data_IF_634736383988
#
_entry.id   IF_634736383988
#
_cell.length_a   1.000
_cell.length_b   1.000
_cell.length_c   1.000
_cell.angle_alpha   90.00
_cell.angle_beta   90.00
_cell.angle_gamma   90.00
#
_symmetry.space_group_name_H-M   'P 1'
#
loop_
_entity.id
_entity.type
_entity.pdbx_description
1 polymer ?
#
# COMPACT_ATOMS: atom_id res chain seq x y z
N UNK A 1 -25.33 24.11 30.18
CA UNK A 1 -24.77 23.41 29.49
C UNK A 1 -23.32 23.34 29.28
N UNK A 2 -22.47 22.36 30.20
CA UNK A 2 -21.41 22.16 29.75
C UNK A 2 -20.68 21.32 29.00
N UNK A 3 -19.52 21.48 28.62
CA UNK A 3 -18.83 20.89 27.45
C UNK A 3 -17.68 20.07 27.82
N UNK A 4 -17.83 18.33 28.47
CA UNK A 4 -16.91 17.51 28.77
C UNK A 4 -16.29 16.68 27.48
N UNK A 5 -14.82 15.82 27.82
CA UNK A 5 -14.39 14.70 27.04
C UNK A 5 -14.89 13.96 28.02
N UNK A 6 -15.40 12.71 27.42
CA UNK A 6 -15.43 11.34 27.80
C UNK A 6 -14.44 10.62 26.85
N UNK A 7 -13.64 9.73 28.18
CA UNK A 7 -12.35 8.98 27.69
C UNK A 7 -12.46 7.57 28.43
N UNK A 8 -14.47 7.11 28.73
CA UNK A 8 -14.72 5.98 29.22
C UNK A 8 -14.41 4.42 28.75
N UNK A 9 -14.01 4.41 27.16
CA UNK A 9 -13.51 3.87 25.68
C UNK A 9 -12.78 4.09 25.63
N UNK A 10 -11.01 4.33 26.61
CA UNK A 10 -9.72 4.79 25.73
C UNK A 10 -9.91 5.50 24.67
N UNK A 11 -11.36 6.20 24.19
CA UNK A 11 -11.26 6.87 23.27
C UNK A 11 -11.85 8.39 23.09
N UNK A 12 -11.12 9.52 23.11
CA UNK A 12 -12.19 11.05 23.40
C UNK A 12 -12.96 11.36 22.47
N UNK A 13 -14.12 11.27 23.80
CA UNK A 13 -15.49 11.57 22.61
C UNK A 13 -15.77 13.46 23.44
N UNK A 14 -16.34 14.33 22.73
CA UNK A 14 -16.64 15.49 23.64
C UNK A 14 -18.31 15.37 23.47
N UNK A 15 -18.77 15.58 24.63
CA UNK A 15 -20.39 15.63 25.13
C UNK A 15 -20.49 16.98 25.87
N UNK A 16 -21.91 17.31 25.70
CA UNK A 16 -22.23 18.41 26.14
C UNK A 16 -23.51 18.08 27.19
N UNK A 17 -23.76 18.60 28.60
CA UNK A 17 -24.70 18.34 29.61
C UNK A 17 -24.53 19.10 30.62
N UNK A 18 -25.58 18.57 31.49
CA UNK A 18 -25.69 19.40 32.48
C UNK A 18 -25.42 18.23 34.04
N UNK A 19 -25.75 17.58 33.74
CA UNK A 19 -25.34 16.40 34.31
C UNK A 19 -23.74 15.27 34.23
N UNK A 20 -22.64 15.75 35.19
CA UNK A 20 -21.77 15.22 34.10
C UNK A 20 -21.21 13.23 34.96
N UNK A 21 -21.31 12.30 34.33
CA UNK A 21 -21.34 11.09 34.93
C UNK A 21 -19.15 10.68 35.10
N UNK A 22 -18.96 9.95 35.87
CA UNK A 22 -17.30 9.64 36.28
C UNK A 22 -17.10 9.51 35.02
N UNK A 23 -15.78 9.46 34.98
CA UNK A 23 -14.70 9.56 33.73
C UNK A 23 -14.63 10.53 32.84
N UNK A 24 -15.78 11.80 32.74
CA UNK A 24 -15.49 12.81 32.36
C UNK A 24 -14.45 13.84 32.91
N UNK A 25 -13.93 14.46 31.88
CA UNK A 25 -13.26 15.71 32.04
C UNK A 25 -13.41 16.83 31.54
N UNK A 26 -14.09 17.78 32.32
CA UNK A 26 -14.49 19.07 32.20
C UNK A 26 -13.56 20.12 30.51
N UNK A 27 -14.14 20.42 29.73
CA UNK A 27 -13.25 21.38 28.82
C UNK A 27 -13.05 22.78 28.87
N UNK A 28 -11.93 22.86 29.11
CA UNK A 28 -11.35 24.60 29.26
C UNK A 28 -11.72 25.29 27.98
N UNK A 29 -11.67 26.25 28.10
CA UNK A 29 -11.97 27.56 27.28
C UNK A 29 -10.54 27.71 26.11
N UNK A 30 -9.57 27.06 26.56
CA UNK A 30 -8.45 26.80 26.12
C UNK A 30 -8.26 25.75 25.30
N UNK A 31 -9.11 24.57 25.19
CA UNK A 31 -9.51 23.20 24.46
C UNK A 31 -10.00 23.29 23.43
N UNK A 32 -9.88 22.81 22.78
CA UNK A 32 -10.59 22.44 21.62
C UNK A 32 -12.02 21.76 21.49
N UNK A 33 -12.93 22.04 20.98
CA UNK A 33 -13.92 20.43 21.04
C UNK A 33 -13.52 19.31 19.86
N UNK A 34 -12.47 19.56 18.73
CA UNK A 34 -12.27 18.40 18.23
C UNK A 34 -11.53 17.49 18.91
N UNK A 35 -12.92 16.43 19.18
CA UNK A 35 -12.13 14.98 20.32
C UNK A 35 -11.04 14.56 18.97
N UNK A 36 -10.81 14.39 18.11
CA UNK A 36 -9.82 13.74 17.05
C UNK A 36 -8.23 14.26 17.07
N UNK A 37 -8.41 15.61 17.96
CA UNK A 37 -7.15 16.31 18.26
C UNK A 37 -6.70 15.63 19.53
N UNK A 38 -7.31 14.72 20.67
CA UNK A 38 -6.60 14.46 22.08
C UNK A 38 -6.76 12.77 21.74
N UNK A 39 -6.09 12.25 22.86
CA UNK A 39 -5.55 10.79 22.75
C UNK A 39 -5.81 10.92 24.54
N UNK A 40 -5.81 9.80 24.96
CA UNK A 40 -6.14 8.91 26.14
C UNK A 40 -4.67 8.44 26.19
N UNK A 41 -4.24 9.17 27.25
CA UNK A 41 -2.50 8.04 27.48
C UNK A 41 -2.58 7.98 28.95
N UNK A 42 -2.69 6.82 29.82
CA UNK A 42 -2.74 6.92 31.41
C UNK A 42 -4.06 7.63 32.40
N UNK A 43 -5.24 7.12 30.82
CA UNK A 43 -6.53 7.83 32.04
C UNK A 43 -6.51 9.42 32.15
N UNK A 44 -5.33 10.26 31.06
CA UNK A 44 -5.49 12.17 31.30
C UNK A 44 -5.59 11.70 29.15
N UNK A 45 -6.63 13.12 28.82
CA UNK A 45 -6.55 13.48 27.59
C UNK A 45 -5.51 14.62 27.57
N UNK A 46 -4.63 13.58 26.25
CA UNK A 46 -3.46 14.72 26.01
C UNK A 46 -3.71 15.25 24.37
N UNK A 47 -2.86 16.53 24.29
CA UNK A 47 -3.03 17.49 22.90
C UNK A 47 -2.23 16.64 22.06
N UNK A 48 -3.10 15.97 20.86
CA UNK A 48 -1.62 15.02 20.31
C UNK A 48 -1.03 16.34 18.69
N UNK A 49 -1.59 17.27 19.01
CA UNK A 49 -1.46 18.36 17.81
C UNK A 49 -1.31 19.55 18.40
N UNK A 50 0.06 19.95 19.36
CA UNK A 50 -0.23 21.45 20.23
C UNK A 50 0.31 22.36 19.08
N UNK A 51 -0.40 23.55 19.05
CA UNK A 51 0.12 24.52 18.37
C UNK A 51 -0.51 24.90 17.09
N UNK A 52 -1.54 23.57 17.02
CA UNK A 52 -2.13 23.52 15.55
C UNK A 52 -3.67 24.32 15.39
N UNK A 53 -4.10 24.54 14.42
CA UNK A 53 -5.40 25.17 14.46
C UNK A 53 -6.45 23.84 14.55
N UNK A 54 -8.37 23.39 14.62
CA UNK A 54 -8.46 22.25 14.52
C UNK A 54 -8.93 22.14 13.10
N UNK A 55 -8.50 23.49 11.91
CA UNK A 55 -8.48 23.07 10.57
C UNK A 55 -7.55 22.66 10.13
N UNK A 56 -6.39 22.87 10.39
CA UNK A 56 -5.18 22.27 10.22
C UNK A 56 -4.92 20.61 10.78
N UNK A 57 -5.47 20.55 12.02
CA UNK A 57 -5.49 19.11 12.91
C UNK A 57 -6.30 18.50 11.67
N UNK A 58 -7.85 18.67 11.35
CA UNK A 58 -8.61 18.06 10.62
C UNK A 58 -8.55 18.04 9.01
N UNK A 59 -7.68 18.77 8.31
CA UNK A 59 -6.84 18.25 7.25
C UNK A 59 -5.04 17.49 7.27
N UNK A 60 -4.71 17.11 8.20
CA UNK A 60 -4.20 16.53 9.12
C UNK A 60 -4.42 15.16 9.03
N UNK A 61 -5.61 14.84 9.67
CA UNK A 61 -6.12 13.40 9.48
C UNK A 61 -6.57 13.53 8.41
N UNK A 62 -7.27 13.99 7.63
CA UNK A 62 -7.75 13.77 6.52
C UNK A 62 -6.59 13.27 5.37
N UNK A 63 -5.41 13.74 5.55
CA UNK A 63 -4.13 13.43 4.84
C UNK A 63 -3.56 12.32 5.36
N UNK A 64 -3.94 12.00 6.48
CA UNK A 64 -3.30 10.33 6.53
C UNK A 64 -4.57 9.41 6.47
N UNK A 65 -5.67 9.47 6.35
CA UNK A 65 -6.40 8.78 6.02
C UNK A 65 -6.15 8.31 4.46
N UNK A 66 -5.96 9.37 3.53
CA UNK A 66 -5.81 9.17 2.21
C UNK A 66 -4.55 9.05 1.79
N UNK A 67 -3.59 8.90 3.13
CA UNK A 67 -2.59 8.21 2.43
C UNK A 67 -2.92 6.56 2.74
N UNK A 68 -3.64 6.53 3.94
CA UNK A 68 -3.66 5.10 4.11
C UNK A 68 -4.62 4.16 2.71
N UNK A 69 -5.42 4.99 1.93
CA UNK A 69 -6.50 4.75 1.40
C UNK A 69 -5.57 4.87 -0.06
N UNK A 70 -4.68 5.50 -0.47
CA UNK A 70 -4.22 5.22 -1.86
C UNK A 70 -2.96 4.16 -1.47
N UNK A 71 -3.62 3.32 -2.61
CA UNK A 71 -2.75 2.38 -2.75
C UNK A 71 -0.87 2.78 -3.06
N UNK A 72 -0.22 2.31 -2.61
CA UNK A 72 1.31 2.60 -2.83
C UNK A 72 1.45 2.53 -4.65
N UNK A 73 1.69 3.79 -5.01
CA UNK A 73 1.69 3.81 -6.61
C UNK A 73 3.09 3.04 -7.00
N UNK A 74 2.60 1.54 -7.45
CA UNK A 74 4.13 0.55 -8.12
C UNK A 74 5.12 1.46 -8.78
N UNK A 75 6.51 1.04 -8.68
CA UNK A 75 7.05 2.02 -9.90
C UNK A 75 6.76 1.24 -10.89
N UNK A 76 6.58 2.19 -11.93
CA UNK A 76 5.88 1.74 -13.32
C UNK A 76 7.20 1.11 -14.11
N UNK A 77 7.59 -0.26 -13.63
CA UNK A 77 8.48 -1.19 -14.45
C UNK A 77 8.66 -1.59 -15.52
N UNK A 78 7.60 -0.46 -16.52
CA UNK A 78 7.40 -0.61 -17.84
C UNK A 78 8.77 -0.80 -18.45
N UNK A 79 9.10 -2.01 -19.38
CA UNK A 79 10.50 -1.96 -20.16
C UNK A 79 9.57 -2.18 -21.82
N UNK A 80 10.59 -1.91 -22.80
CA UNK A 80 10.22 -1.98 -24.12
C UNK A 80 10.41 -4.02 -23.89
N UNK A 81 9.95 -4.69 -25.07
CA UNK A 81 9.71 -5.98 -25.52
C UNK A 81 11.64 -6.48 -25.56
N UNK A 82 12.09 -5.42 -26.40
CA UNK A 82 13.37 -6.00 -26.82
C UNK A 82 14.25 -5.38 -25.45
N UNK A 83 14.36 -4.45 -24.34
CA UNK A 83 14.71 -4.36 -23.05
C UNK A 83 14.34 -5.75 -22.39
N UNK A 84 13.65 -6.14 -22.27
CA UNK A 84 13.00 -7.43 -21.78
C UNK A 84 13.53 -8.55 -22.34
N UNK A 85 13.54 -8.85 -23.52
CA UNK A 85 14.68 -10.06 -24.20
C UNK A 85 15.93 -10.07 -23.72
N UNK A 86 16.25 -8.75 -23.31
CA UNK A 86 18.16 -8.26 -23.43
C UNK A 86 18.57 -8.95 -21.91
N UNK A 87 17.19 -8.90 -21.13
CA UNK A 87 17.52 -9.71 -19.55
C UNK A 87 17.89 -10.73 -19.57
N UNK A 88 17.68 -11.85 -20.59
CA UNK A 88 18.38 -13.21 -20.85
C UNK A 88 18.88 -13.82 -21.80
N UNK A 89 20.41 -14.69 -21.28
CA UNK A 89 20.61 -15.05 -21.98
C UNK A 89 20.49 -15.77 -23.41
N UNK A 90 21.29 -15.96 -24.26
CA UNK A 90 20.81 -16.66 -25.44
C UNK A 90 20.73 -18.01 -25.31
N UNK A 91 21.39 -18.84 -24.67
CA UNK A 91 21.14 -20.28 -24.17
C UNK A 91 19.93 -20.41 -23.16
N UNK A 92 19.76 -19.47 -22.61
CA UNK A 92 18.34 -19.48 -21.75
C UNK A 92 17.07 -18.93 -23.16
N UNK A 93 16.92 -17.83 -24.21
CA UNK A 93 16.03 -17.84 -24.94
C UNK A 93 16.31 -19.11 -25.86
N UNK A 94 17.09 -19.65 -26.20
CA UNK A 94 17.03 -20.95 -27.12
C UNK A 94 16.35 -22.35 -26.35
N UNK A 95 16.74 -22.19 -25.27
CA UNK A 95 16.17 -23.50 -24.05
C UNK A 95 14.46 -23.30 -24.59
N UNK A 96 13.72 -21.86 -23.91
CA UNK A 96 12.47 -21.31 -23.91
C UNK A 96 11.82 -21.34 -24.97
N UNK A 97 12.18 -21.34 -26.07
CA UNK A 97 12.40 -21.49 -27.88
C UNK A 97 12.16 -22.78 -28.06
N UNK A 98 12.80 -23.51 -27.63
CA UNK A 98 12.92 -24.55 -27.83
C UNK A 98 11.35 -26.01 -27.08
N UNK A 99 11.52 -25.15 -25.75
CA UNK A 99 10.07 -25.79 -24.77
C UNK A 99 9.03 -25.52 -25.25
N UNK A 100 8.74 -24.17 -26.12
CA UNK A 100 7.74 -23.84 -26.66
C UNK A 100 7.16 -24.50 -27.37
N UNK A 101 7.93 -25.27 -28.18
CA UNK A 101 7.61 -26.26 -29.70
C UNK A 101 6.27 -27.52 -28.61
N UNK A 102 6.77 -27.69 -27.66
CA UNK A 102 6.02 -28.97 -26.82
C UNK A 102 5.12 -28.19 -25.58
N UNK A 103 5.74 -27.18 -25.23
CA UNK A 103 4.47 -26.62 -23.49
C UNK A 103 3.86 -25.89 -24.13
N UNK A 104 2.88 -25.99 -24.65
CA UNK A 104 2.06 -24.79 -24.97
C UNK A 104 1.95 -23.65 -24.01
N UNK A 105 1.48 -23.75 -22.84
CA UNK A 105 1.97 -22.75 -21.67
C UNK A 105 3.33 -21.64 -21.96
N UNK A 106 4.21 -22.32 -22.77
CA UNK A 106 5.41 -21.57 -23.35
C UNK A 106 5.18 -20.75 -24.36
N UNK A 107 4.26 -21.45 -25.17
CA UNK A 107 4.19 -21.24 -26.54
C UNK A 107 3.39 -19.67 -26.59
N UNK A 108 2.16 -19.85 -25.82
CA UNK A 108 1.36 -19.40 -25.08
C UNK A 108 1.76 -17.47 -24.90
N UNK A 109 2.58 -17.90 -23.73
CA UNK A 109 3.18 -16.59 -22.96
C UNK A 109 4.13 -16.11 -24.20
N UNK A 110 4.99 -16.67 -25.24
CA UNK A 110 6.31 -16.21 -26.31
C UNK A 110 5.03 -15.41 -27.29
N UNK A 111 3.96 -15.62 -27.36
CA UNK A 111 3.08 -15.52 -28.39
C UNK A 111 2.30 -14.08 -27.79
N UNK A 112 1.74 -13.99 -25.97
CA UNK A 112 1.40 -12.53 -26.21
C UNK A 112 2.60 -12.11 -26.01
N UNK A 113 4.11 -12.00 -25.52
CA UNK A 113 5.18 -11.07 -25.56
C UNK A 113 5.32 -10.51 -26.90
N UNK A 114 5.27 -11.06 -27.89
CA UNK A 114 5.07 -10.48 -29.75
C UNK A 114 4.14 -9.82 -29.84
N UNK A 115 2.70 -9.99 -29.21
CA UNK A 115 1.91 -8.79 -29.55
C UNK A 115 1.84 -7.60 -28.31
N UNK A 116 2.38 -8.00 -27.15
CA UNK A 116 2.69 -6.56 -26.37
C UNK A 116 3.23 -5.29 -27.00
N UNK A 117 2.77 -4.23 -26.65
CA UNK A 117 3.62 -3.29 -27.00
C UNK A 117 5.00 -2.57 -26.01
N UNK A 118 4.47 -3.19 -24.68
CA UNK A 118 5.42 -2.90 -23.35
C UNK A 118 5.17 -3.90 -22.68
N UNK A 119 6.34 -4.53 -21.44
CA UNK A 119 6.44 -5.02 -20.51
C UNK A 119 6.37 -5.03 -19.10
N UNK A 120 5.84 -5.04 -18.31
CA UNK A 120 5.35 -4.43 -16.85
C UNK A 120 6.13 -5.35 -16.21
N UNK A 121 7.03 -5.36 -15.30
CA UNK A 121 7.74 -6.66 -14.62
C UNK A 121 7.07 -6.64 -13.17
N UNK A 122 6.00 -5.76 -12.54
CA UNK A 122 5.05 -5.24 -11.55
C UNK A 122 4.24 -6.51 -12.30
N UNK A 123 3.30 -6.63 -13.30
CA UNK A 123 2.61 -7.45 -13.81
C UNK A 123 2.76 -8.62 -12.87
N UNK A 124 1.15 -9.72 -12.84
CA UNK A 124 0.98 -10.15 -11.99
C UNK A 124 0.86 -12.03 -13.04
N UNK A 125 0.51 -11.54 -14.55
CA UNK A 125 1.01 -12.44 -15.50
C UNK A 125 2.24 -12.10 -15.88
N UNK A 126 3.26 -10.95 -16.35
CA UNK A 126 4.52 -11.13 -16.29
C UNK A 126 5.70 -11.94 -15.26
N UNK A 127 4.70 -11.93 -13.96
CA UNK A 127 5.52 -12.60 -13.04
C UNK A 127 5.32 -13.96 -12.94
N UNK A 128 4.37 -14.02 -12.83
CA UNK A 128 3.38 -15.65 -13.06
C UNK A 128 4.18 -16.76 -14.38
N UNK A 129 4.04 -15.82 -15.70
CA UNK A 129 5.08 -16.32 -16.90
C UNK A 129 6.43 -16.71 -16.21
N UNK A 130 7.43 -15.77 -15.42
CA UNK A 130 8.56 -16.02 -15.65
C UNK A 130 8.63 -17.49 -14.57
N UNK A 131 8.01 -17.46 -13.08
CA UNK A 131 7.73 -18.71 -12.67
C UNK A 131 7.01 -19.96 -13.10
N UNK A 132 6.55 -20.02 -13.99
CA UNK A 132 5.94 -20.85 -14.60
C UNK A 132 7.43 -21.78 -15.59
N UNK A 133 8.28 -20.38 -16.02
CA UNK A 133 9.17 -21.17 -17.07
C UNK A 133 9.96 -21.56 -15.89
N UNK A 134 10.19 -21.37 -14.49
CA UNK A 134 11.30 -21.63 -13.51
C UNK A 134 10.74 -23.26 -12.86
N UNK A 135 9.43 -23.39 -12.75
CA UNK A 135 8.26 -24.50 -12.49
C UNK A 135 8.61 -25.23 -13.59
N UNK A 136 8.94 -24.94 -15.17
CA UNK A 136 9.25 -25.76 -16.01
C UNK A 136 10.93 -26.60 -15.92
N UNK A 137 11.43 -25.72 -15.56
CA UNK A 137 12.74 -25.90 -15.11
C UNK A 137 13.73 -25.35 -16.37
N UNK A 138 13.17 -24.16 -17.27
CA UNK A 138 13.98 -23.78 -17.61
C UNK A 138 14.54 -22.33 -17.20
N UNK A 139 14.36 -22.02 -16.91
CA UNK A 139 14.94 -20.75 -15.98
C UNK A 139 15.18 -21.49 -13.76
N UNK A 140 15.94 -20.57 -13.40
CA UNK A 140 15.67 -20.78 -11.77
C UNK A 140 15.28 -19.43 -11.19
N UNK A 141 14.84 -19.88 -9.65
CA UNK A 141 14.44 -19.29 -9.32
C UNK A 141 14.68 -17.41 -8.97
N UNK A 142 16.48 -17.81 -8.65
CA UNK A 142 17.30 -16.35 -8.90
C UNK A 142 17.32 -15.81 -10.28
N UNK A 143 17.35 -16.45 -11.32
CA UNK A 143 17.14 -15.97 -12.75
C UNK A 143 15.90 -15.14 -12.95
N UNK A 144 14.71 -15.99 -12.31
CA UNK A 144 13.63 -15.04 -12.49
C UNK A 144 13.70 -13.56 -11.37
N UNK A 145 14.33 -13.56 -10.49
CA UNK A 145 14.20 -12.12 -9.70
C UNK A 145 15.64 -11.59 -10.69
N UNK A 146 16.33 -11.55 -10.91
CA UNK A 146 16.90 -10.89 -11.94
C UNK A 146 16.21 -10.48 -13.21
N UNK A 147 15.42 -10.91 -13.77
CA UNK A 147 14.81 -10.62 -14.85
C UNK A 147 13.75 -9.65 -14.57
N UNK A 148 13.50 -9.48 -13.56
CA UNK A 148 12.55 -8.59 -12.41
C UNK A 148 13.19 -7.74 -11.70
N UNK A 149 14.38 -7.58 -12.05
CA UNK A 149 15.37 -6.09 -11.23
C UNK A 149 14.64 -4.75 -12.16
#
# INVERSE_FOLDING_TARGET
>A
MSVYFDIRNDAVAVIETDAPETGWIKLTTKQSRLAARYRVEAGKVVDAYPGKTDEEVLAAIEATQAALTTPPAEPTRVITKLAFMNRFTMEELAAIYTAAKTEVMVEVFLDKLKIAEEVNLADAQTIGGLQALAASGLLTEARVQEVLQ
#
